data_IF_862729412465
#
_entry.id   IF_862729412465
#
_cell.length_a   1.000
_cell.length_b   1.000
_cell.length_c   1.000
_cell.angle_alpha   90.00
_cell.angle_beta   90.00
_cell.angle_gamma   90.00
#
_symmetry.space_group_name_H-M   'P 1'
#
loop_
_entity.id
_entity.type
_entity.pdbx_description
1 polymer ?
#
# COMPACT_ATOMS: atom_id res chain seq x y z
N UNK A 1 -14.22 6.29 -12.35
CA UNK A 1 -13.88 5.68 -10.99
C UNK A 1 -13.67 6.82 -10.12
N UNK A 2 -13.96 7.19 -9.56
CA UNK A 2 -13.94 8.43 -8.17
C UNK A 2 -12.75 7.44 -7.19
N UNK A 3 -12.10 8.87 -6.56
CA UNK A 3 -10.77 8.61 -5.90
C UNK A 3 -11.80 7.84 -4.89
N UNK A 4 -12.44 8.49 -4.25
CA UNK A 4 -13.59 7.50 -2.96
C UNK A 4 -13.95 6.25 -3.31
N UNK A 5 -14.59 6.05 -4.69
CA UNK A 5 -14.97 4.47 -5.33
C UNK A 5 -13.58 3.85 -4.83
N UNK A 6 -12.54 4.25 -5.17
CA UNK A 6 -11.30 2.82 -5.31
C UNK A 6 -10.98 2.73 -3.94
N UNK A 7 -11.10 4.11 -2.91
CA UNK A 7 -10.79 3.79 -1.46
C UNK A 7 -11.50 2.63 -0.32
N UNK A 8 -13.11 2.74 -1.24
CA UNK A 8 -14.07 2.08 -0.87
C UNK A 8 -14.08 0.43 -1.41
N UNK A 9 -13.68 0.59 -2.31
CA UNK A 9 -13.29 -1.02 -2.81
C UNK A 9 -11.35 -1.73 -2.45
N UNK A 10 -11.16 -0.97 -2.64
CA UNK A 10 -9.18 -0.96 -1.49
C UNK A 10 -9.62 -2.25 -0.19
N UNK A 11 -10.52 -0.76 0.46
CA UNK A 11 -10.86 -1.57 2.43
C UNK A 11 -11.83 -1.96 2.04
N UNK A 12 -12.63 -2.50 1.16
CA UNK A 12 -13.22 -3.75 1.54
C UNK A 12 -12.75 -4.92 0.89
N UNK A 13 -11.96 -4.57 0.02
CA UNK A 13 -10.84 -5.94 -0.57
C UNK A 13 -9.99 -6.32 1.08
N UNK A 14 -9.26 -5.38 1.12
CA UNK A 14 -8.49 -5.59 2.46
C UNK A 14 -9.52 -6.01 3.60
N UNK A 15 -10.58 -5.60 3.96
CA UNK A 15 -10.98 -6.22 5.43
C UNK A 15 -11.40 -7.69 4.89
N UNK A 16 -11.92 -7.74 3.65
CA UNK A 16 -12.12 -9.28 3.19
C UNK A 16 -11.11 -10.32 3.32
N UNK A 17 -9.98 -9.99 3.32
CA UNK A 17 -8.75 -10.58 3.27
C UNK A 17 -8.28 -10.66 4.78
N UNK A 18 -9.00 -9.85 5.73
CA UNK A 18 -8.73 -10.14 7.48
C UNK A 18 -9.78 -10.87 7.90
N UNK A 19 -11.20 -10.86 7.37
CA UNK A 19 -12.43 -11.54 7.79
C UNK A 19 -11.76 -13.04 8.84
N UNK A 20 -11.10 -13.94 8.40
CA UNK A 20 -11.12 -15.18 8.85
C UNK A 20 -9.59 -14.94 10.34
N UNK A 21 -9.34 -13.73 10.37
CA UNK A 21 -7.98 -13.27 11.04
C UNK A 21 -8.51 -13.44 12.79
N UNK A 22 -7.80 -13.87 13.24
CA UNK A 22 -8.36 -13.54 14.90
C UNK A 22 -9.01 -12.17 15.33
N UNK A 23 -9.51 -11.76 16.05
CA UNK A 23 -10.50 -10.82 16.49
C UNK A 23 -9.22 -10.22 17.10
N UNK A 24 -8.49 -10.09 17.82
CA UNK A 24 -7.10 -9.52 18.37
C UNK A 24 -6.24 -8.98 17.46
N UNK A 25 -5.74 -9.87 16.42
CA UNK A 25 -4.85 -9.35 15.53
C UNK A 25 -5.20 -8.59 14.26
N UNK A 26 -7.34 -8.68 14.25
CA UNK A 26 -7.71 -7.68 13.37
C UNK A 26 -7.51 -6.54 13.46
N UNK A 27 -7.87 -6.36 14.69
CA UNK A 27 -8.27 -4.95 15.62
C UNK A 27 -6.91 -4.28 15.93
N UNK A 28 -5.99 -5.01 15.94
CA UNK A 28 -4.62 -4.29 16.06
C UNK A 28 -3.92 -3.67 14.63
N UNK A 29 -4.33 -4.16 13.38
CA UNK A 29 -4.13 -3.96 12.29
C UNK A 29 -5.49 -3.08 11.47
N UNK A 30 -6.93 -2.87 11.88
CA UNK A 30 -7.66 -1.75 11.42
C UNK A 30 -7.20 -0.24 10.70
N UNK A 31 -6.37 0.44 11.57
CA UNK A 31 -5.86 1.58 11.02
C UNK A 31 -4.89 1.01 9.87
N UNK A 32 -4.11 0.51 9.51
CA UNK A 32 -3.23 -0.28 8.63
C UNK A 32 -4.01 -0.22 7.72
N UNK A 33 -4.61 -1.23 7.90
CA UNK A 33 -6.14 -1.58 6.44
C UNK A 33 -6.83 -0.47 5.88
N UNK A 34 -7.15 0.41 6.88
CA UNK A 34 -7.43 2.10 6.40
C UNK A 34 -6.58 3.20 5.63
N UNK A 35 -5.21 3.10 6.04
CA UNK A 35 -4.00 3.47 5.62
C UNK A 35 -4.07 3.16 4.14
N UNK A 36 -3.62 1.79 4.13
CA UNK A 36 -3.08 0.73 3.04
C UNK A 36 -4.72 1.36 1.94
N UNK A 37 -6.16 1.74 1.70
CA UNK A 37 -6.83 1.52 1.45
C UNK A 37 -7.27 3.16 0.64
N UNK A 38 -6.78 4.17 1.97
CA UNK A 38 -5.95 5.31 1.36
C UNK A 38 -5.08 5.82 0.43
N UNK A 39 -3.88 5.10 0.66
CA UNK A 39 -3.10 5.22 0.20
C UNK A 39 -3.03 4.77 -0.88
N UNK A 40 -3.71 3.36 -1.46
CA UNK A 40 -4.21 3.34 -2.76
C UNK A 40 -4.72 4.26 -3.63
N UNK A 41 -6.26 5.05 -2.90
CA UNK A 41 -6.76 6.46 -3.44
C UNK A 41 -6.01 7.57 -4.30
N UNK A 42 -5.32 7.98 -2.74
CA UNK A 42 -4.12 8.55 -3.48
C UNK A 42 -3.33 8.49 -4.73
N UNK A 43 -2.95 6.74 -4.64
CA UNK A 43 -2.38 7.11 -5.73
C UNK A 43 -2.76 6.96 -6.82
N UNK A 44 -3.84 6.52 -7.12
CA UNK A 44 -4.70 6.55 -8.36
C UNK A 44 -4.98 7.84 -8.97
N UNK A 45 -5.01 8.86 -7.57
CA UNK A 45 -5.41 10.24 -8.12
C UNK A 45 -4.08 10.66 -8.53
N UNK A 46 -3.23 10.47 -8.41
CA UNK A 46 -1.56 10.82 -8.52
C UNK A 46 -1.45 10.55 -10.12
N UNK A 47 -1.58 9.23 -10.30
CA UNK A 47 -1.06 8.26 -11.59
C UNK A 47 -1.98 9.30 -12.55
N UNK A 48 -3.40 9.67 -12.59
CA UNK A 48 -4.02 10.32 -13.39
C UNK A 48 -3.70 12.04 -13.81
N UNK A 49 -2.98 12.63 -13.01
CA UNK A 49 -2.18 13.72 -12.75
C UNK A 49 -0.45 13.50 -13.54
N UNK A 50 0.02 11.84 -13.01
CA UNK A 50 1.17 11.53 -13.66
C UNK A 50 1.47 11.31 -15.48
N UNK A 51 -0.23 10.68 -15.66
CA UNK A 51 -0.41 10.05 -17.36
C UNK A 51 -0.55 11.99 -18.37
N UNK A 52 -0.58 12.80 -17.43
CA UNK A 52 -0.57 14.42 -17.97
C UNK A 52 0.70 14.99 -18.31
N UNK A 53 1.48 14.90 -16.95
CA UNK A 53 2.31 15.90 -16.41
C UNK A 53 3.55 15.10 -17.06
N UNK A 54 4.05 13.79 -17.13
CA UNK A 54 4.69 13.05 -16.67
C UNK A 54 5.67 13.11 -15.33
N UNK A 55 6.93 11.73 -14.79
CA UNK A 55 7.34 12.36 -13.63
C UNK A 55 8.07 13.49 -13.89
N UNK A 56 8.67 13.61 -14.98
CA UNK A 56 9.69 13.85 -15.06
C UNK A 56 9.50 15.37 -16.07
N UNK A 57 9.90 16.28 -15.86
CA UNK A 57 9.73 17.56 -17.18
C UNK A 57 11.18 17.70 -17.66
N UNK A 58 11.44 17.47 -18.84
CA UNK A 58 12.22 17.52 -19.68
C UNK A 58 12.42 18.86 -20.08
N UNK A 59 13.83 20.13 -20.33
CA UNK A 59 13.41 21.15 -20.74
C UNK A 59 13.14 20.87 -22.28
N UNK A 60 12.66 22.04 -23.03
CA UNK A 60 12.63 21.38 -24.77
C UNK A 60 13.34 21.75 -25.54
N UNK A 61 14.41 22.36 -25.42
CA UNK A 61 15.29 22.44 -26.46
C UNK A 61 16.86 22.30 -25.30
N UNK A 62 16.91 21.85 -24.05
CA UNK A 62 18.06 21.40 -23.67
C UNK A 62 17.85 19.64 -22.60
N UNK A 63 18.19 18.91 -23.04
CA UNK A 63 17.60 18.08 -22.80
C UNK A 63 18.18 17.39 -21.50
N UNK A 64 18.87 17.85 -21.18
CA UNK A 64 20.45 17.92 -20.32
C UNK A 64 19.37 18.38 -18.81
N UNK A 65 18.90 19.28 -18.74
CA UNK A 65 17.83 20.30 -17.68
C UNK A 65 16.41 19.05 -17.57
N UNK A 66 16.43 18.72 -16.61
CA UNK A 66 15.25 17.64 -16.14
C UNK A 66 15.00 18.08 -14.88
N UNK A 67 13.57 18.02 -13.97
CA UNK A 67 13.08 18.52 -13.19
C UNK A 67 11.95 17.20 -12.89
N UNK A 68 11.65 16.10 -11.67
CA UNK A 68 11.81 15.59 -11.19
C UNK A 68 9.70 16.38 -11.11
N UNK A 69 8.73 16.44 -11.18
CA UNK A 69 7.06 16.56 -10.70
C UNK A 69 6.94 16.35 -9.45
N UNK A 70 5.91 17.12 -8.65
CA UNK A 70 5.66 17.55 -7.39
C UNK A 70 4.62 15.98 -7.55
N UNK A 71 3.96 15.87 -8.42
CA UNK A 71 2.96 14.88 -8.67
C UNK A 71 4.18 13.27 -8.07
N UNK A 72 4.97 13.13 -8.93
CA UNK A 72 5.99 11.95 -9.08
C UNK A 72 6.80 11.88 -8.10
N UNK A 73 6.84 13.09 -7.57
CA UNK A 73 7.14 12.88 -6.20
C UNK A 73 6.74 12.66 -4.63
N UNK A 74 5.59 12.94 -4.80
CA UNK A 74 4.47 12.62 -3.70
C UNK A 74 4.17 10.95 -4.02
N UNK A 75 3.64 10.83 -5.52
CA UNK A 75 3.66 9.12 -6.04
C UNK A 75 4.50 8.55 -5.19
N UNK A 76 5.49 8.53 -4.73
CA UNK A 76 6.90 7.70 -5.10
C UNK A 76 7.21 7.86 -3.42
N UNK A 77 6.86 8.58 -2.84
CA UNK A 77 6.67 8.52 -1.49
C UNK A 77 5.57 7.63 -1.01
N UNK A 78 4.43 7.95 -1.54
CA UNK A 78 2.95 6.93 -1.01
C UNK A 78 3.15 5.69 -1.46
N UNK A 79 4.13 5.44 -2.40
CA UNK A 79 3.93 3.71 -2.88
C UNK A 79 4.97 3.18 -2.21
N UNK A 80 6.17 3.96 -1.36
CA UNK A 80 6.94 3.01 -0.38
C UNK A 80 6.39 3.11 0.87
N UNK A 81 5.31 4.30 1.29
CA UNK A 81 4.77 3.72 2.54
C UNK A 81 3.74 2.50 2.42
N UNK A 82 3.10 2.41 1.15
CA UNK A 82 2.18 1.61 0.94
C UNK A 82 2.71 0.19 0.85
N UNK A 83 4.04 -0.01 0.47
CA UNK A 83 4.69 -0.88 0.67
C UNK A 83 4.97 -1.56 1.65
N UNK A 84 5.29 -0.91 2.65
CA UNK A 84 5.87 -0.86 4.22
C UNK A 84 4.59 -1.36 4.75
N UNK A 85 3.44 -0.92 4.65
CA UNK A 85 2.04 -1.03 5.50
C UNK A 85 1.37 -2.56 5.16
N UNK A 86 1.40 -2.82 3.18
CA UNK A 86 1.09 -4.21 3.24
C UNK A 86 2.65 -5.18 3.35
N UNK A 87 3.65 -4.96 3.41
CA UNK A 87 4.34 -5.85 3.99
C UNK A 87 3.99 -6.09 5.49
N UNK A 88 3.98 -5.17 6.85
CA UNK A 88 2.86 -5.28 7.83
C UNK A 88 1.70 -5.97 7.97
N UNK A 89 0.92 -5.94 7.04
CA UNK A 89 -0.38 -6.52 6.91
C UNK A 89 0.29 -7.91 6.72
N UNK A 90 0.27 -7.86 5.49
CA UNK A 90 1.09 -9.39 5.00
C UNK A 90 2.04 -10.47 6.27
N UNK A 91 2.59 -9.57 6.77
CA UNK A 91 3.43 -10.39 8.58
C UNK A 91 2.01 -10.49 9.61
N UNK A 92 0.99 -10.21 9.54
CA UNK A 92 0.28 -10.47 10.42
C UNK A 92 -0.54 -11.81 9.67
N UNK A 93 -0.89 -11.51 8.58
CA UNK A 93 -1.67 -12.75 8.43
C UNK A 93 -0.86 -14.18 8.32
N UNK A 94 0.71 -14.02 7.95
CA UNK A 94 1.22 -15.33 8.37
C UNK A 94 1.82 -15.66 8.97
N UNK A 95 1.79 -14.77 10.20
CA UNK A 95 2.30 -14.99 12.04
C UNK A 95 1.01 -15.55 12.27
N UNK A 96 0.14 -16.20 12.01
CA UNK A 96 -1.61 -17.09 12.25
C UNK A 96 -1.02 -18.51 11.82
N UNK A 97 0.39 -18.64 10.61
CA UNK A 97 0.71 -19.70 9.80
C UNK A 97 2.18 -20.40 11.04
N UNK A 98 2.53 -19.84 11.65
CA UNK A 98 3.42 -20.46 12.35
C UNK A 98 3.66 -20.76 13.70
N UNK A 99 2.29 -20.69 14.32
CA UNK A 99 2.54 -21.40 15.67
C UNK A 99 2.29 -22.69 15.38
N UNK A 100 2.02 -23.74 14.96
CA UNK A 100 2.06 -25.02 14.13
C UNK A 100 3.42 -25.49 14.28
N UNK A 101 4.68 -24.90 14.02
CA UNK A 101 6.06 -25.96 14.00
C UNK A 101 7.19 -25.78 15.19
N UNK A 102 6.41 -25.82 16.04
CA UNK A 102 6.74 -26.08 17.52
C UNK A 102 7.29 -27.27 17.93
N UNK A 103 6.26 -28.19 17.05
CA UNK A 103 6.22 -29.69 17.50
C UNK A 103 7.66 -30.86 17.03
N UNK A 104 8.96 -29.81 16.43
CA UNK A 104 9.89 -30.12 16.68
C UNK A 104 10.87 -30.02 17.46
N UNK A 105 10.58 -29.35 18.36
CA UNK A 105 11.37 -28.74 20.14
C UNK A 105 11.56 -29.91 20.90
N UNK A 106 10.55 -31.16 20.84
CA UNK A 106 9.92 -31.97 21.96
C UNK A 106 11.56 -33.26 21.69
N UNK A 107 12.10 -33.17 20.67
CA UNK A 107 13.21 -34.34 19.98
C UNK A 107 14.08 -34.15 20.43
N UNK A 108 14.83 -32.90 20.79
CA UNK A 108 16.30 -33.00 21.46
C UNK A 108 16.79 -33.57 23.22
#
# INVERSE_FOLDING_TARGET
>A
MTKKDIYKQELSKLKKVFEDVEESKRKLVEGLVEDAAFLKAENYYLKQIIEKTGMIKVHPSNQGLQKQTEAGKQYLKNINSYSVVIKTLNGVLNKGIIEDDDELAEFE
#
